data_IF_014715115472
#
_entry.id   IF_014715115472
#
_cell.length_a   1.000
_cell.length_b   1.000
_cell.length_c   1.000
_cell.angle_alpha   90.00
_cell.angle_beta   90.00
_cell.angle_gamma   90.00
#
_symmetry.space_group_name_H-M   'P 1'
#
loop_
_entity.id
_entity.type
_entity.pdbx_description
1 polymer ?
#
# COMPACT_ATOMS: atom_id res chain seq x y z
N UNK A 1 29.56 -10.98 -17.17
CA UNK A 1 28.53 -10.24 -16.69
C UNK A 1 27.82 -11.74 -16.19
N UNK A 2 27.69 -11.24 -14.32
CA UNK A 2 26.15 -12.08 -13.95
C UNK A 2 24.64 -11.36 -14.35
N UNK A 3 24.14 -12.23 -14.52
CA UNK A 3 22.79 -11.57 -15.08
C UNK A 3 22.00 -10.39 -14.23
N UNK A 4 22.05 -9.77 -14.41
CA UNK A 4 21.05 -8.52 -13.54
C UNK A 4 19.53 -9.49 -13.24
N UNK A 5 19.81 -10.36 -11.85
CA UNK A 5 18.66 -11.35 -11.58
C UNK A 5 17.16 -9.75 -11.04
N UNK A 6 16.65 -10.07 -12.12
CA UNK A 6 15.36 -9.18 -11.58
C UNK A 6 14.52 -10.00 -11.70
N UNK A 7 14.14 -9.66 -10.61
CA UNK A 7 13.02 -10.59 -9.52
C UNK A 7 11.47 -10.40 -10.08
N UNK A 8 10.84 -11.25 -10.46
CA UNK A 8 9.56 -11.36 -11.18
C UNK A 8 8.87 -11.97 -9.82
N UNK A 9 7.72 -11.43 -9.86
CA UNK A 9 6.74 -12.17 -8.85
C UNK A 9 5.19 -11.95 -9.53
N UNK A 10 3.86 -12.43 -9.29
CA UNK A 10 2.84 -12.38 -9.85
C UNK A 10 1.88 -12.05 -8.38
N UNK A 11 1.73 -11.00 -8.53
CA UNK A 11 0.64 -10.30 -7.94
C UNK A 11 -1.04 -11.09 -7.73
N UNK A 12 -1.04 -11.28 -6.74
CA UNK A 12 -2.79 -12.06 -6.97
C UNK A 12 -3.63 -11.09 -7.09
N UNK A 13 -5.15 -11.58 -8.04
CA UNK A 13 -6.05 -11.19 -7.93
C UNK A 13 -6.80 -10.39 -6.96
N UNK A 14 -6.19 -11.47 -5.34
CA UNK A 14 -7.34 -11.06 -4.30
C UNK A 14 -6.27 -10.02 -3.70
N UNK A 15 -5.55 -9.11 -4.19
CA UNK A 15 -4.69 -7.78 -3.55
C UNK A 15 -5.39 -7.07 -4.16
N UNK A 16 -5.41 -6.68 -5.40
CA UNK A 16 -5.60 -5.65 -6.34
C UNK A 16 -7.20 -5.52 -7.29
N UNK A 17 -7.73 -6.60 -7.18
CA UNK A 17 -8.99 -7.33 -8.38
C UNK A 17 -8.49 -7.53 -9.46
N UNK A 18 -7.23 -7.90 -9.85
CA UNK A 18 -6.10 -7.71 -11.13
C UNK A 18 -5.05 -8.58 -10.98
N UNK A 19 -5.10 -9.64 -11.43
CA UNK A 19 -3.65 -10.80 -11.28
C UNK A 19 -3.14 -9.98 -12.49
N UNK A 20 -1.78 -9.40 -11.83
CA UNK A 20 -0.55 -9.20 -12.60
C UNK A 20 0.79 -9.55 -12.29
N UNK A 21 1.85 -9.88 -13.03
CA UNK A 21 3.18 -9.79 -13.16
C UNK A 21 3.81 -8.77 -12.35
N UNK A 22 4.72 -8.70 -11.62
CA UNK A 22 5.51 -6.87 -11.48
C UNK A 22 7.07 -7.49 -10.78
N UNK A 23 7.48 -6.97 -11.48
CA UNK A 23 9.69 -6.99 -11.55
C UNK A 23 9.59 -6.02 -10.30
N UNK A 24 10.88 -6.40 -9.67
CA UNK A 24 11.42 -5.36 -9.04
C UNK A 24 13.05 -5.90 -9.73
N UNK A 25 13.60 -4.40 -9.77
CA UNK A 25 15.30 -4.23 -10.23
C UNK A 25 16.15 -4.10 -9.50
N UNK A 26 17.37 -4.78 -9.37
CA UNK A 26 18.44 -4.68 -8.86
C UNK A 26 18.34 -3.13 -7.88
N UNK A 27 18.09 -2.35 -9.02
CA UNK A 27 17.81 -0.48 -8.37
C UNK A 27 17.05 -0.38 -7.67
N UNK A 28 16.00 -0.90 -8.02
CA UNK A 28 14.51 -0.62 -6.61
C UNK A 28 15.19 -1.24 -5.46
N UNK A 29 16.05 -2.03 -5.11
CA UNK A 29 16.71 -2.69 -4.06
C UNK A 29 17.16 -1.95 -3.44
N UNK A 30 18.69 -1.26 -4.13
CA UNK A 30 19.77 -0.44 -3.73
C UNK A 30 19.02 0.53 -2.90
N UNK A 31 18.08 1.34 -4.38
CA UNK A 31 17.07 2.74 -3.88
C UNK A 31 16.67 2.28 -2.38
N UNK A 32 15.78 0.92 -1.82
CA UNK A 32 15.22 1.36 -0.97
C UNK A 32 15.87 0.28 0.38
N UNK A 33 17.09 0.23 0.06
CA UNK A 33 18.26 0.13 1.17
C UNK A 33 19.24 1.48 1.02
N UNK A 34 19.54 2.69 0.39
CA UNK A 34 19.93 3.64 0.61
C UNK A 34 18.69 4.51 1.25
N UNK A 35 17.66 4.49 1.60
CA UNK A 35 16.62 5.31 1.82
C UNK A 35 16.39 6.76 0.55
N UNK A 36 16.38 6.36 -0.64
CA UNK A 36 16.40 7.15 -1.80
C UNK A 36 15.09 7.05 -2.08
N UNK A 37 14.23 7.62 -2.98
CA UNK A 37 12.83 7.75 -3.46
C UNK A 37 12.62 6.72 -4.19
N UNK A 38 11.43 5.50 -4.00
CA UNK A 38 10.62 4.46 -4.02
C UNK A 38 9.81 4.14 -5.30
N UNK A 39 9.66 3.72 -5.95
CA UNK A 39 8.75 3.55 -7.37
C UNK A 39 7.43 3.06 -6.33
N UNK A 40 6.65 3.23 -7.73
CA UNK A 40 5.15 2.56 -6.92
C UNK A 40 5.17 0.75 -7.21
N UNK A 41 6.37 0.35 -7.86
CA UNK A 41 6.49 -0.97 -7.97
C UNK A 41 6.90 -1.66 -6.27
N UNK A 42 7.42 -1.04 -5.65
CA UNK A 42 8.24 -1.13 -4.22
C UNK A 42 6.89 -0.93 -3.58
N UNK A 43 6.19 0.07 -3.32
CA UNK A 43 4.95 0.34 -2.78
C UNK A 43 3.66 -1.15 -3.32
N UNK A 44 3.83 -1.41 -4.28
CA UNK A 44 2.86 -2.56 -4.61
C UNK A 44 3.38 -3.99 -3.83
N UNK A 45 4.58 -4.12 -3.89
CA UNK A 45 5.03 -5.31 -3.32
C UNK A 45 4.83 -5.42 -1.64
N UNK A 46 4.92 -4.24 -1.01
CA UNK A 46 4.64 -3.93 -0.02
C UNK A 46 3.07 -4.22 0.34
N UNK A 47 2.20 -3.96 -0.35
CA UNK A 47 0.33 -3.99 -0.23
C UNK A 47 0.69 -5.80 -0.48
N UNK A 48 1.02 -6.34 -1.16
CA UNK A 48 0.79 -7.79 -1.52
C UNK A 48 1.06 -8.07 0.03
N UNK A 49 2.75 -8.12 0.53
CA UNK A 49 3.20 -8.67 1.92
C UNK A 49 2.03 -8.15 3.06
N UNK A 50 1.31 -6.91 3.26
CA UNK A 50 0.22 -6.44 4.11
C UNK A 50 -0.74 -6.90 3.47
N UNK A 51 -1.66 -7.86 2.54
CA UNK A 51 -1.95 -8.54 2.10
C UNK A 51 -2.10 -9.98 2.60
N UNK A 52 -1.13 -10.58 2.43
CA UNK A 52 -0.51 -12.30 3.55
C UNK A 52 -0.86 -11.57 4.67
N UNK A 53 -0.57 -10.73 5.66
CA UNK A 53 -0.45 -10.92 6.76
C UNK A 53 -1.82 -10.70 7.11
N UNK A 54 -2.96 -9.72 6.34
CA UNK A 54 -4.24 -9.70 6.72
C UNK A 54 -5.21 -11.14 6.48
N UNK A 55 -4.14 -12.00 5.39
CA UNK A 55 -4.79 -12.89 5.20
C UNK A 55 -5.09 -14.63 6.09
N UNK A 56 -3.56 -14.24 6.84
CA UNK A 56 -3.06 -15.10 8.12
C UNK A 56 -3.87 -14.81 9.37
N UNK A 57 -4.23 -13.23 9.61
CA UNK A 57 -5.03 -13.23 10.44
C UNK A 57 -6.29 -12.93 10.10
N UNK A 58 -7.06 -13.88 9.00
CA UNK A 58 -8.38 -14.00 8.68
C UNK A 58 -9.45 -12.70 8.66
N UNK A 59 -8.59 -11.04 7.89
CA UNK A 59 -8.85 -10.01 8.09
C UNK A 59 -9.10 -9.53 6.87
N UNK A 60 -8.71 -10.11 5.44
CA UNK A 60 -8.77 -9.92 4.21
C UNK A 60 -10.18 -9.01 3.85
N UNK A 61 -11.38 -9.12 4.37
CA UNK A 61 -12.51 -8.68 4.28
C UNK A 61 -12.83 -7.00 4.75
N UNK A 62 -11.45 -6.23 5.36
CA UNK A 62 -11.71 -5.44 6.33
C UNK A 62 -10.93 -4.84 5.85
N UNK A 63 -9.69 -4.95 4.30
CA UNK A 63 -8.63 -3.83 3.82
C UNK A 63 -9.21 -4.20 2.61
N UNK A 64 -9.11 -3.31 1.63
CA UNK A 64 -8.57 -3.54 0.11
C UNK A 64 -7.72 -2.30 -0.39
N UNK A 65 -6.70 -3.37 -1.38
CA UNK A 65 -5.75 -2.39 -1.46
C UNK A 65 -6.20 -1.88 -3.20
N UNK A 66 -5.85 -0.89 -3.39
CA UNK A 66 -5.80 -0.24 -4.81
C UNK A 66 -4.52 0.06 -5.45
N UNK A 67 -4.18 -0.83 -6.62
CA UNK A 67 -2.94 -0.39 -7.64
C UNK A 67 -2.44 0.84 -7.56
N UNK A 68 -1.44 0.66 -7.13
CA UNK A 68 -0.92 2.54 -6.59
C UNK A 68 -0.62 2.59 -8.74
N UNK A 69 -0.31 1.35 -9.92
CA UNK A 69 -0.67 1.76 -10.75
C UNK A 69 -1.82 1.97 -11.31
N UNK A 70 -3.01 2.29 -10.79
CA UNK A 70 -4.15 2.54 -11.52
C UNK A 70 -4.10 4.03 -11.44
N UNK A 71 -4.60 4.49 -13.15
CA UNK A 71 -4.45 6.15 -13.04
C UNK A 71 -5.91 6.23 -11.99
N UNK A 72 -5.91 7.40 -11.38
CA UNK A 72 -7.09 7.94 -10.39
C UNK A 72 -8.56 8.14 -11.39
N UNK A 73 -8.71 8.22 -12.32
CA UNK A 73 -9.73 7.55 -13.07
C UNK A 73 -10.66 6.19 -12.98
N UNK A 74 -9.69 5.48 -13.10
CA UNK A 74 -10.04 4.11 -13.36
C UNK A 74 -10.79 2.96 -12.17
N UNK A 75 -11.39 3.39 -11.21
CA UNK A 75 -11.98 2.93 -9.57
C UNK A 75 -12.84 1.78 -10.44
N UNK A 76 -13.88 1.74 -11.67
CA UNK A 76 -14.53 0.74 -11.97
C UNK A 76 -15.22 -0.38 -11.58
N UNK A 77 -13.89 -1.13 -11.67
CA UNK A 77 -13.73 -2.50 -11.15
C UNK A 77 -13.47 -2.72 -9.44
N UNK A 78 -13.07 -1.73 -8.85
CA UNK A 78 -13.03 -2.17 -7.38
C UNK A 78 -14.00 -2.94 -6.81
N UNK A 79 -14.55 -3.81 -6.52
CA UNK A 79 -15.15 -4.45 -5.57
C UNK A 79 -15.29 -4.48 -4.22
N UNK A 80 -15.31 -3.06 -3.71
CA UNK A 80 -15.47 -3.00 -2.48
C UNK A 80 -16.52 -3.60 -1.93
N UNK A 81 -16.98 -3.98 -0.60
CA UNK A 81 -18.18 -4.97 -0.15
C UNK A 81 -18.35 -4.22 1.14
N UNK A 82 -19.45 -3.46 1.45
CA UNK A 82 -20.38 -2.97 2.14
C UNK A 82 -18.91 -3.12 3.36
N UNK A 83 -18.54 -1.95 4.00
CA UNK A 83 -17.87 -1.95 5.23
C UNK A 83 -15.91 -1.99 4.86
N UNK A 84 -15.82 -1.78 3.51
CA UNK A 84 -14.32 -2.45 3.04
C UNK A 84 -14.02 -1.38 2.93
N UNK A 85 -12.61 -1.15 3.39
CA UNK A 85 -11.84 0.30 3.57
C UNK A 85 -10.34 0.43 2.26
N UNK A 86 -10.67 0.94 1.03
CA UNK A 86 -9.71 0.93 0.12
C UNK A 86 -8.53 1.62 0.83
N UNK A 87 -7.47 1.76 0.26
CA UNK A 87 -6.23 2.08 0.08
C UNK A 87 -5.55 2.61 -1.06
N UNK A 88 -5.42 4.07 -1.53
CA UNK A 88 -4.54 4.01 -2.47
C UNK A 88 -2.92 4.78 -1.99
N UNK A 89 -2.38 4.14 -2.69
CA UNK A 89 -0.65 4.61 -2.37
C UNK A 89 -0.29 6.07 -3.43
N UNK A 90 -1.34 6.90 -3.63
CA UNK A 90 -1.02 8.33 -3.97
C UNK A 90 0.13 9.09 -3.76
N UNK A 91 1.38 9.00 -4.05
CA UNK A 91 2.17 10.33 -3.77
C UNK A 91 1.81 11.78 -2.86
N UNK A 92 1.05 12.34 -2.82
CA UNK A 92 0.35 13.30 -2.72
C UNK A 92 -0.97 13.64 -1.69
N UNK A 93 -0.77 12.06 -1.32
CA UNK A 93 -1.75 12.27 0.61
C UNK A 93 -2.34 10.75 0.49
N UNK A 94 -2.18 10.32 1.51
CA UNK A 94 -2.81 9.30 1.83
C UNK A 94 -4.46 9.14 2.24
N UNK A 95 -5.29 8.44 1.46
CA UNK A 95 -6.74 8.50 0.99
C UNK A 95 -7.31 7.50 0.99
N UNK A 96 -8.13 6.98 2.33
CA UNK A 96 -8.81 6.31 2.36
C UNK A 96 -10.40 6.86 1.75
N UNK A 97 -10.65 5.18 0.84
CA UNK A 97 -12.38 5.29 0.46
C UNK A 97 -13.76 5.02 1.73
N UNK A 98 -14.10 5.56 2.09
CA UNK A 98 -15.81 5.05 2.75
C UNK A 98 -16.78 4.81 1.83
N UNK A 99 -17.12 3.65 1.92
CA UNK A 99 -18.71 3.42 1.21
C UNK A 99 -19.85 4.28 2.07
N UNK A 100 -19.65 5.75 2.03
CA UNK A 100 -21.73 6.60 3.11
C UNK A 100 -21.90 7.17 1.66
N UNK A 101 -22.43 6.07 0.55
CA UNK A 101 -23.49 6.63 -0.55
C UNK A 101 -25.01 6.02 0.42
N UNK A 102 -25.52 7.34 1.41
CA UNK A 102 -27.19 7.00 1.58
C UNK A 102 -27.19 7.82 0.53
N UNK A 103 -28.27 6.77 -0.23
CA UNK A 103 -29.61 7.27 -1.27
C UNK A 103 -28.97 8.40 -2.42
N UNK A 104 -28.47 7.90 -3.71
CA UNK A 104 -28.25 8.76 -4.99
C UNK A 104 -29.10 7.53 -5.85
N UNK A 105 -30.15 8.02 -6.43
CA UNK A 105 -30.72 7.08 -7.38
C UNK A 105 -30.18 7.55 -9.04
N UNK A 106 -28.93 6.63 -8.91
CA UNK A 106 -27.97 6.44 -9.86
C UNK A 106 -27.02 4.74 -10.43
N UNK A 107 -27.33 4.33 -11.10
CA UNK A 107 -26.97 3.06 -11.40
C UNK A 107 -25.09 3.08 -11.45
N UNK A 108 -24.61 4.02 -11.02
CA UNK A 108 -23.10 4.57 -10.37
C UNK A 108 -23.05 4.58 -9.06
N UNK A 109 -22.70 3.65 -8.63
CA UNK A 109 -22.57 3.69 -6.55
C UNK A 109 -20.95 5.26 -6.66
N UNK A 110 -21.41 6.22 -6.41
CA UNK A 110 -20.40 7.14 -6.33
C UNK A 110 -18.88 6.93 -5.25
N UNK A 111 -17.92 6.73 -5.74
CA UNK A 111 -17.10 6.30 -4.68
C UNK A 111 -16.81 7.73 -4.17
N UNK A 112 -17.46 7.87 -2.64
CA UNK A 112 -16.63 8.96 -1.83
C UNK A 112 -15.39 8.84 -1.29
N UNK A 113 -14.49 9.85 -1.84
CA UNK A 113 -12.73 9.73 -1.52
C UNK A 113 -13.13 10.58 -0.14
N UNK A 114 -12.10 10.00 1.07
CA UNK A 114 -12.12 11.05 2.36
C UNK A 114 -10.66 11.29 2.25
N UNK A 115 -9.93 12.08 2.30
CA UNK A 115 -9.03 13.18 2.72
C UNK A 115 -8.77 12.31 4.30
N UNK A 116 -7.54 11.79 4.79
CA UNK A 116 -7.72 10.88 5.88
C UNK A 116 -6.94 12.75 6.50
N UNK A 117 -7.60 12.88 8.27
CA UNK A 117 -7.22 14.24 8.53
C UNK A 117 -5.94 13.13 9.53
N UNK A 118 -4.68 13.43 9.65
CA UNK A 118 -3.65 13.03 10.85
C UNK A 118 -2.50 12.12 9.96
N UNK A 119 -2.61 12.33 8.72
CA UNK A 119 -1.25 12.15 7.92
C UNK A 119 0.02 12.75 8.91
N UNK A 120 0.64 11.84 9.71
CA UNK A 120 2.28 12.50 9.42
C UNK A 120 3.16 13.29 8.43
N UNK A 121 3.65 14.47 9.02
CA UNK A 121 4.15 15.34 7.91
C UNK A 121 5.98 14.65 7.47
N UNK A 122 5.64 15.23 6.11
CA UNK A 122 6.92 14.17 5.78
C UNK A 122 7.81 15.57 5.40
N UNK A 123 9.27 15.23 5.28
CA UNK A 123 10.23 16.02 5.20
C UNK A 123 10.41 16.75 4.14
N UNK A 124 10.49 15.67 3.00
CA UNK A 124 10.03 15.61 1.40
C UNK A 124 9.79 14.91 0.92
N UNK A 125 9.51 14.98 -0.39
CA UNK A 125 9.27 14.09 -1.39
C UNK A 125 9.59 12.62 -1.29
N UNK A 126 11.39 12.22 -0.84
CA UNK A 126 11.66 11.01 -1.19
C UNK A 126 11.00 10.17 0.04
N UNK A 127 10.77 10.87 1.15
CA UNK A 127 9.98 9.61 1.99
C UNK A 127 8.44 9.20 1.88
N UNK A 128 8.08 9.86 1.18
CA UNK A 128 6.60 9.93 0.42
C UNK A 128 6.13 8.53 0.68
N UNK A 129 6.78 7.63 -0.27
CA UNK A 129 6.18 6.68 -0.10
C UNK A 129 6.31 5.59 0.99
N UNK A 130 7.41 5.60 2.04
CA UNK A 130 7.78 5.05 3.36
C UNK A 130 6.87 5.60 4.08
N UNK A 131 6.31 6.38 4.00
CA UNK A 131 5.31 6.97 4.97
C UNK A 131 3.57 6.28 4.18
N UNK A 132 3.74 6.58 3.05
CA UNK A 132 2.41 5.25 2.81
C UNK A 132 2.56 4.23 3.29
N UNK A 133 3.73 3.63 3.19
CA UNK A 133 3.75 1.72 3.86
C UNK A 133 3.49 1.99 5.42
N UNK A 134 4.52 2.88 6.04
CA UNK A 134 4.08 3.03 7.34
C UNK A 134 2.57 3.09 8.04
N UNK A 135 2.08 3.92 7.30
CA UNK A 135 0.71 4.58 7.62
C UNK A 135 -0.08 3.79 7.16
N UNK A 136 -0.13 2.73 5.99
CA UNK A 136 -0.96 1.25 5.63
C UNK A 136 -0.95 0.04 6.67
N UNK A 137 0.53 0.18 7.24
CA UNK A 137 0.38 -0.67 8.34
C UNK A 137 0.29 -0.34 9.64
N UNK A 138 0.22 1.05 10.18
CA UNK A 138 -0.28 1.66 11.25
C UNK A 138 -2.01 1.22 11.18
N UNK A 139 -2.64 1.78 10.10
CA UNK A 139 -4.22 1.93 9.85
C UNK A 139 -4.67 -0.14 10.29
N UNK A 140 -3.98 -1.18 9.57
CA UNK A 140 -4.33 -2.47 9.20
C UNK A 140 -3.78 -2.81 11.24
N UNK A 141 -2.88 -2.07 11.53
CA UNK A 141 -2.90 -2.45 13.26
C UNK A 141 -3.89 -2.02 14.35
N UNK A 142 -4.26 -0.80 13.76
CA UNK A 142 -5.15 -0.17 14.83
C UNK A 142 -6.12 0.52 13.70
N UNK A 143 -7.29 0.10 13.18
CA UNK A 143 -8.29 0.51 12.23
C UNK A 143 -8.80 2.01 12.93
N UNK A 144 -8.85 2.45 13.87
CA UNK A 144 -8.95 3.50 14.67
C UNK A 144 -8.55 4.43 14.13
N UNK A 145 -7.36 4.28 13.55
CA UNK A 145 -6.15 5.12 13.16
C UNK A 145 -6.76 6.19 11.78
N UNK A 146 -7.72 5.24 11.29
CA UNK A 146 -8.49 6.01 10.10
C UNK A 146 -9.10 7.06 10.49
N UNK A 147 -9.69 6.86 11.76
CA UNK A 147 -11.06 7.98 12.15
C UNK A 147 -10.48 9.20 13.16
N UNK A 148 -8.85 9.05 13.50
CA UNK A 148 -8.53 9.89 13.99
C UNK A 148 -8.41 10.61 13.75
N UNK A 149 -9.68 11.93 14.01
CA UNK A 149 -9.12 13.48 14.11
C UNK A 149 -8.65 13.54 14.43
N UNK A 150 -7.19 14.21 14.45
CA UNK A 150 -5.89 14.14 15.78
C UNK A 150 -4.71 15.11 14.54
N UNK A 151 -4.17 16.35 15.37
CA UNK A 151 -3.24 16.81 14.82
C UNK A 151 -1.89 16.02 15.05
N UNK A 152 -1.77 15.22 13.87
CA UNK A 152 -0.32 13.99 13.91
C UNK A 152 0.92 15.00 13.01
N UNK A 153 1.09 16.37 13.74
CA UNK A 153 2.23 17.30 13.44
C UNK A 153 3.31 16.56 13.27
N UNK A 154 4.13 15.37 14.08
CA UNK A 154 5.08 14.82 14.16
C UNK A 154 5.01 13.40 13.05
N UNK A 155 6.49 14.02 12.48
CA UNK A 155 6.78 13.02 11.60
C UNK A 155 6.90 11.61 12.05
N UNK A 156 6.23 10.50 11.52
CA UNK A 156 7.46 9.29 11.81
C UNK A 156 8.88 9.13 12.33
N UNK A 157 9.42 8.60 13.43
CA UNK A 157 10.91 8.53 13.52
C UNK A 157 11.55 7.51 13.08
N UNK A 158 12.67 7.68 12.08
CA UNK A 158 13.41 6.75 11.80
C UNK A 158 13.04 5.43 11.91
N UNK A 159 13.29 4.92 13.45
CA UNK A 159 13.13 3.53 13.80
C UNK A 159 11.53 2.84 13.42
N UNK A 160 10.77 3.76 13.35
CA UNK A 160 9.29 3.27 12.44
C UNK A 160 9.19 3.03 10.86
N UNK A 161 10.31 4.11 10.41
CA UNK A 161 10.15 3.76 8.80
C UNK A 161 11.47 2.45 8.74
N UNK A 162 12.27 2.39 9.79
CA UNK A 162 13.30 1.17 9.48
C UNK A 162 12.51 -0.14 9.58
N UNK A 163 11.35 -0.21 10.80
CA UNK A 163 10.45 -1.56 11.05
C UNK A 163 10.06 -1.64 9.40
N UNK A 164 9.17 -0.82 8.93
CA UNK A 164 8.67 -1.42 7.75
C UNK A 164 9.79 -1.84 6.51
N UNK A 165 10.81 -0.75 6.51
CA UNK A 165 11.72 -1.59 5.41
C UNK A 165 12.61 -2.96 5.88
N UNK A 166 12.63 -3.19 7.12
CA UNK A 166 12.87 -4.54 7.52
C UNK A 166 11.82 -5.33 7.41
N UNK A 167 10.31 -5.11 7.33
CA UNK A 167 9.72 -5.82 7.32
C UNK A 167 9.44 -6.29 5.84
N UNK A 168 9.89 -5.49 4.47
CA UNK A 168 9.86 -5.90 3.60
C UNK A 168 11.23 -6.23 2.90
N UNK A 169 11.97 -6.20 3.02
CA UNK A 169 13.41 -6.95 2.70
C UNK A 169 13.25 -8.30 3.40
N UNK A 170 13.15 -8.63 4.84
CA UNK A 170 12.56 -9.85 4.81
C UNK A 170 11.69 -10.70 4.16
N UNK A 171 10.56 -9.81 3.72
CA UNK A 171 10.07 -10.78 2.39
C UNK A 171 9.98 -10.82 1.37
N UNK A 172 10.95 -10.14 0.71
CA UNK A 172 11.44 -9.84 -0.51
C UNK A 172 13.02 -11.21 -0.45
N UNK A 173 13.35 -11.06 0.80
CA UNK A 173 14.50 -12.19 0.76
C UNK A 173 14.43 -13.57 1.02
N UNK A 174 12.94 -14.00 1.46
CA UNK A 174 11.86 -14.95 1.75
C UNK A 174 11.49 -15.65 0.33
N UNK A 175 10.97 -14.70 -0.67
CA UNK A 175 11.00 -14.72 -1.72
C UNK A 175 12.04 -14.98 -2.89
N UNK A 176 12.87 -14.36 -2.62
CA UNK A 176 14.48 -14.71 -3.69
C UNK A 176 14.78 -16.57 -2.92
N UNK A 177 14.91 -16.57 -1.41
CA UNK A 177 15.32 -18.37 -1.07
C UNK A 177 14.55 -19.29 -1.52
N UNK A 178 13.34 -19.04 -1.81
CA UNK A 178 12.05 -20.03 -2.23
C UNK A 178 12.22 -20.18 -3.78
N UNK A 179 12.65 -19.43 -4.28
CA UNK A 179 12.94 -20.18 -5.68
C UNK A 179 12.14 -20.16 -6.32
N UNK A 180 10.79 -18.88 -5.92
CA UNK A 180 9.59 -19.18 -6.01
C UNK A 180 9.49 -17.67 -7.10
N UNK A 181 10.31 -18.01 -8.48
CA UNK A 181 10.48 -16.51 -9.64
C UNK A 181 10.09 -17.58 -11.08
#
# INVERSE_FOLDING_TARGET
MPEEKILQFTIDKEVFGRERDTFLLPEDITQFAGMEEIGATVVAVYMRYLHDVLKKANMTSMVGFIDPATPSLGLADCKGKEGNRLFSGSSARSSCVDEEAKNIPSRRKAVIWKTLSGTPKQPSSVECGYYVMRFMRDIIIDPSLAYAKGNQEASYPQEAIDEVRNEWSEFVYQIIEQGNY
#
